data_IF_387173982764
#
_entry.id   IF_387173982764
#
_cell.length_a   1.000
_cell.length_b   1.000
_cell.length_c   1.000
_cell.angle_alpha   90.00
_cell.angle_beta   90.00
_cell.angle_gamma   90.00
#
_symmetry.space_group_name_H-M   'P 1'
#
loop_
_entity.id
_entity.type
_entity.pdbx_description
1 polymer ?
#
# COMPACT_ATOMS: atom_id res chain seq x y z
N UNK A 1 15.97 1.52 8.62
CA UNK A 1 14.76 1.13 7.64
C UNK A 1 15.61 -0.16 7.13
N UNK A 2 14.42 -0.90 7.27
CA UNK A 2 14.63 -2.70 6.48
C UNK A 2 14.63 -2.62 5.23
N UNK A 3 15.46 -3.77 4.89
CA UNK A 3 16.25 -3.71 3.31
C UNK A 3 14.53 -3.66 2.82
N UNK A 4 13.76 -4.22 3.12
CA UNK A 4 12.50 -4.48 2.17
C UNK A 4 11.46 -3.52 2.30
N UNK A 5 11.43 -2.53 3.16
CA UNK A 5 10.75 -1.14 3.18
C UNK A 5 11.37 -0.31 1.80
N UNK A 6 12.92 0.07 2.09
CA UNK A 6 13.71 0.74 0.63
C UNK A 6 12.99 -0.01 -0.57
N UNK A 7 12.97 -1.32 -1.24
CA UNK A 7 12.77 -2.32 -2.12
C UNK A 7 11.55 -1.60 -2.41
N UNK A 8 10.54 -1.62 -1.38
CA UNK A 8 8.84 -1.20 -1.95
C UNK A 8 8.84 -0.12 -2.16
N UNK A 9 9.49 1.24 -1.58
CA UNK A 9 9.72 2.48 -1.88
C UNK A 9 10.08 2.78 -3.18
N UNK A 10 11.63 2.16 -3.51
CA UNK A 10 11.45 2.04 -5.10
C UNK A 10 11.23 1.49 -5.82
N UNK A 11 10.43 0.87 -5.70
CA UNK A 11 9.36 -0.03 -6.54
C UNK A 11 8.32 0.66 -7.04
N UNK A 12 7.69 1.64 -5.96
CA UNK A 12 6.69 2.24 -6.14
C UNK A 12 6.52 3.67 -6.99
N UNK A 13 7.64 4.43 -6.74
CA UNK A 13 8.60 5.75 -7.86
C UNK A 13 8.44 5.30 -9.08
N UNK A 14 8.32 3.73 -9.41
CA UNK A 14 8.57 3.19 -10.89
C UNK A 14 7.77 3.11 -11.83
N UNK A 15 6.65 2.44 -10.82
CA UNK A 15 5.57 1.81 -11.49
C UNK A 15 4.33 2.30 -11.64
N UNK A 16 3.60 2.73 -12.81
CA UNK A 16 2.70 3.48 -13.29
C UNK A 16 1.16 2.60 -13.09
N UNK A 17 1.49 0.88 -12.76
CA UNK A 17 0.78 0.10 -13.04
C UNK A 17 -0.34 -0.03 -11.82
N UNK A 18 -0.84 0.51 -11.20
CA UNK A 18 -2.11 0.80 -10.48
C UNK A 18 -3.05 1.23 -10.42
N UNK A 19 -4.72 0.48 -10.02
CA UNK A 19 -5.71 1.47 -10.97
C UNK A 19 -5.73 2.09 -9.61
N UNK A 20 -6.10 3.77 -9.93
CA UNK A 20 -6.45 4.54 -9.14
C UNK A 20 -8.30 4.65 -8.39
N UNK A 21 -8.11 4.47 -7.00
CA UNK A 21 -9.58 4.27 -6.43
C UNK A 21 -9.94 5.28 -5.90
N UNK A 22 -11.03 5.86 -5.84
CA UNK A 22 -11.25 7.18 -5.03
C UNK A 22 -11.95 6.58 -3.83
N UNK A 23 -11.59 6.64 -2.56
CA UNK A 23 -12.59 6.57 -1.38
C UNK A 23 -13.05 7.96 -1.04
N UNK A 24 -14.29 8.24 -0.61
CA UNK A 24 -14.51 9.23 0.49
C UNK A 24 -14.37 9.04 1.62
N UNK A 25 -14.20 7.62 2.19
CA UNK A 25 -13.99 7.66 3.40
C UNK A 25 -12.89 6.22 3.33
N UNK A 26 -11.04 6.10 3.37
CA UNK A 26 -11.07 4.88 3.67
C UNK A 26 -11.09 4.51 4.99
N UNK A 27 -11.25 3.52 5.38
CA UNK A 27 -11.55 2.83 6.82
C UNK A 27 -10.65 1.79 6.74
N UNK A 28 -10.11 1.06 8.16
CA UNK A 28 -9.29 0.32 8.17
C UNK A 28 -9.58 -0.98 7.74
N UNK A 29 -11.00 -1.46 7.47
CA UNK A 29 -11.97 -2.35 6.88
C UNK A 29 -11.59 -2.38 5.38
N UNK A 30 -11.91 -1.24 4.79
CA UNK A 30 -11.89 -1.25 3.78
C UNK A 30 -10.18 -2.18 3.31
N UNK A 31 -9.27 -1.20 4.10
CA UNK A 31 -7.80 -2.29 3.38
C UNK A 31 -7.65 -3.39 3.75
N UNK A 32 -8.26 -3.71 5.12
CA UNK A 32 -8.39 -5.68 5.21
C UNK A 32 -8.90 -6.24 4.23
N UNK A 33 -10.48 -5.71 3.67
CA UNK A 33 -11.39 -6.71 3.16
C UNK A 33 -10.57 -6.88 1.61
N UNK A 34 -9.66 -5.74 1.13
CA UNK A 34 -8.83 -5.88 -0.22
C UNK A 34 -8.05 -7.18 -0.15
N UNK A 35 -7.32 -6.76 1.49
CA UNK A 35 -6.23 -8.14 1.20
C UNK A 35 -6.88 -9.56 1.64
N UNK A 36 -7.72 -9.95 2.04
CA UNK A 36 -8.84 -10.94 2.15
C UNK A 36 -9.18 -11.55 0.78
N UNK A 37 -9.99 -10.63 0.16
CA UNK A 37 -9.99 -10.48 -1.03
C UNK A 37 -9.09 -11.27 -2.02
N UNK A 38 -7.25 -10.91 -1.75
CA UNK A 38 -6.77 -10.97 -2.41
C UNK A 38 -5.57 -12.10 -1.54
N UNK A 39 -6.18 -12.98 -0.63
CA UNK A 39 -5.53 -14.07 0.57
C UNK A 39 -4.46 -14.83 -0.55
N UNK A 40 -4.99 -15.66 -1.67
CA UNK A 40 -4.98 -16.53 -2.35
C UNK A 40 -3.14 -16.09 -2.81
N UNK A 41 -2.94 -14.88 -3.11
CA UNK A 41 -1.72 -14.28 -4.02
C UNK A 41 -1.18 -13.58 -2.44
N UNK A 42 -1.37 -12.84 -1.71
CA UNK A 42 -0.79 -12.30 -0.63
C UNK A 42 -0.33 -13.13 0.64
N UNK A 43 -0.48 -14.26 0.64
CA UNK A 43 -0.08 -15.33 1.85
C UNK A 43 1.36 -16.07 0.61
N UNK A 44 1.16 -16.38 -0.40
CA UNK A 44 2.09 -16.67 -0.87
C UNK A 44 3.69 -16.60 -0.29
N UNK A 45 4.64 -17.43 -0.34
CA UNK A 45 5.57 -17.49 0.71
C UNK A 45 6.65 -16.17 0.53
N UNK A 46 6.55 -15.55 -0.82
CA UNK A 46 7.17 -14.75 -1.61
C UNK A 46 6.38 -13.39 -1.73
N UNK A 47 5.43 -12.88 -1.05
CA UNK A 47 4.63 -12.03 -1.41
C UNK A 47 4.47 -11.44 0.01
N UNK A 48 4.43 -10.14 -0.27
CA UNK A 48 4.06 -9.04 1.36
C UNK A 48 2.82 -8.44 0.97
N UNK A 49 1.82 -8.42 1.70
CA UNK A 49 0.71 -7.60 1.99
C UNK A 49 1.24 -5.85 2.55
N UNK A 50 1.46 -4.74 1.68
CA UNK A 50 1.35 -3.72 2.22
C UNK A 50 0.89 -2.20 2.10
N UNK A 51 0.55 -1.44 2.57
CA UNK A 51 0.57 0.01 2.46
C UNK A 51 1.67 0.89 2.55
N UNK A 52 1.76 1.87 1.52
CA UNK A 52 2.79 2.63 1.23
C UNK A 52 1.75 4.19 1.27
N UNK A 53 2.12 4.81 2.05
CA UNK A 53 2.66 6.47 2.36
C UNK A 53 2.96 7.11 1.30
N UNK A 54 2.57 8.01 0.06
CA UNK A 54 3.17 8.29 -0.70
C UNK A 54 2.74 9.85 -1.42
N UNK A 55 3.31 10.54 -1.70
CA UNK A 55 2.71 11.97 -2.38
C UNK A 55 2.56 11.69 -4.19
N UNK A 56 1.64 11.73 -4.71
CA UNK A 56 1.01 12.23 -6.08
C UNK A 56 2.17 13.52 -6.54
N UNK A 57 2.59 13.20 -7.77
CA UNK A 57 2.76 14.49 -8.61
C UNK A 57 1.83 15.54 -8.75
N UNK A 58 0.32 15.61 -8.08
CA UNK A 58 -0.07 16.70 -7.97
C UNK A 58 -0.09 17.64 -6.71
N UNK A 59 0.94 17.14 -5.57
CA UNK A 59 1.01 17.53 -4.31
C UNK A 59 0.08 16.72 -3.34
N UNK A 60 -1.45 16.00 -3.83
CA UNK A 60 -1.70 15.02 -2.70
C UNK A 60 -1.25 14.64 -2.59
N UNK A 61 -1.53 13.98 -1.05
CA UNK A 61 -1.09 12.49 -0.54
C UNK A 61 -1.75 11.15 -0.72
N UNK A 62 -1.22 10.20 -0.86
CA UNK A 62 -1.88 8.87 -1.31
C UNK A 62 -1.60 7.79 -0.46
N UNK A 63 -2.29 6.35 -1.00
CA UNK A 63 -1.75 4.93 0.13
C UNK A 63 -1.92 4.44 -1.24
N UNK A 64 -0.19 3.58 -1.58
CA UNK A 64 -0.55 2.62 -2.45
C UNK A 64 -0.84 1.59 -1.74
N UNK A 65 -1.45 0.51 -1.85
CA UNK A 65 -2.20 -0.53 -1.38
C UNK A 65 -1.71 -1.55 -2.16
N UNK A 66 -0.91 -2.88 -2.12
CA UNK A 66 -0.52 -3.36 -2.52
C UNK A 66 0.10 -4.52 -2.02
N UNK A 67 -0.07 -5.48 -2.70
CA UNK A 67 0.87 -7.15 -2.27
C UNK A 67 2.34 -6.47 -3.58
N UNK A 68 3.58 -7.21 -2.67
CA UNK A 68 5.07 -6.77 -3.38
C UNK A 68 5.55 -8.55 -2.94
N UNK A 69 6.20 -8.89 -4.20
CA UNK A 69 7.26 -9.71 -3.88
C UNK A 69 8.56 -9.47 -3.02
N UNK A 70 8.43 -9.68 -1.93
CA UNK A 70 9.76 -10.31 -1.15
C UNK A 70 10.98 -9.83 -1.35
N UNK A 71 11.44 -10.74 -2.32
CA UNK A 71 13.10 -10.79 -3.11
C UNK A 71 13.06 -9.62 -3.74
N UNK A 72 11.84 -8.76 -4.65
CA UNK A 72 12.25 -7.82 -5.71
C UNK A 72 11.59 -6.57 -5.21
N UNK A 73 11.12 -6.61 -4.55
CA UNK A 73 10.14 -5.32 -4.00
C UNK A 73 8.99 -5.03 -5.06
N UNK A 74 8.75 -5.43 -5.73
CA UNK A 74 8.21 -5.35 -7.08
C UNK A 74 6.82 -5.27 -6.56
N UNK A 75 5.61 -4.73 -7.40
CA UNK A 75 4.45 -5.21 -6.88
C UNK A 75 3.71 -5.90 -8.18
N UNK A 76 3.06 -6.95 -7.56
CA UNK A 76 2.59 -8.17 -7.58
C UNK A 76 0.97 -7.67 -7.86
N UNK A 77 0.46 -7.20 -7.31
CA UNK A 77 -0.82 -6.41 -7.20
C UNK A 77 -1.02 -5.57 -6.33
N UNK A 78 -2.18 -4.59 -7.05
CA UNK A 78 -2.34 -3.26 -5.83
C UNK A 78 -3.23 -2.13 -6.54
N UNK A 79 -3.33 -1.53 -6.10
CA UNK A 79 -4.12 0.13 -6.10
C UNK A 79 -3.38 1.45 -5.29
N UNK A 80 -3.81 2.36 -6.39
CA UNK A 80 -3.61 3.80 -5.81
C UNK A 80 -4.58 3.98 -4.96
N UNK A 81 -4.76 4.80 -4.20
CA UNK A 81 -5.67 5.06 -3.01
C UNK A 81 -5.85 7.03 -2.89
N UNK A 82 -6.44 7.56 -3.81
CA UNK A 82 -6.62 9.13 -3.33
C UNK A 82 -7.45 8.96 -1.98
N UNK A 83 -7.10 10.43 -1.55
CA UNK A 83 -6.86 10.55 -0.24
C UNK A 83 -7.46 11.63 0.10
N UNK A 84 -9.09 12.07 0.60
CA UNK A 84 -9.01 12.94 1.40
C UNK A 84 -9.67 13.04 2.41
N UNK A 85 -10.31 12.13 3.13
CA UNK A 85 -10.91 11.49 5.06
C UNK A 85 -10.21 10.19 4.96
N UNK A 86 -8.83 9.94 5.83
CA UNK A 86 -8.52 8.69 6.52
C UNK A 86 -8.93 8.16 7.55
N UNK A 87 -9.99 7.27 7.71
CA UNK A 87 -10.24 6.92 9.03
C UNK A 87 -8.66 7.19 10.29
N UNK A 88 -9.22 7.88 11.42
CA UNK A 88 -7.95 7.82 12.54
C UNK A 88 -6.81 6.72 12.59
N UNK A 89 -7.31 5.24 12.82
CA UNK A 89 -6.38 4.45 13.22
C UNK A 89 -5.49 4.05 11.89
N UNK A 90 -5.86 4.63 10.58
CA UNK A 90 -4.72 3.98 9.43
C UNK A 90 -4.12 5.34 9.08
N UNK A 91 -4.02 6.99 9.56
CA UNK A 91 -3.69 7.68 9.83
C UNK A 91 -2.36 7.97 10.56
N UNK A 92 -3.33 6.69 11.81
CA UNK A 92 -2.24 6.42 13.37
C UNK A 92 -1.09 5.67 13.19
N UNK A 93 -1.49 4.49 12.31
CA UNK A 93 -0.21 3.31 12.01
C UNK A 93 0.84 4.30 10.59
N UNK A 94 0.28 4.92 9.95
CA UNK A 94 1.26 5.44 8.82
C UNK A 94 1.81 6.74 9.38
N UNK A 95 1.37 7.71 10.76
CA UNK A 95 2.40 8.73 11.28
C UNK A 95 3.33 8.77 11.74
N UNK A 96 4.39 7.88 11.45
CA UNK A 96 6.06 7.81 12.17
C UNK A 96 6.36 6.77 10.71
N UNK A 97 5.37 5.70 10.31
CA UNK A 97 5.81 4.73 9.29
C UNK A 97 5.48 5.13 7.56
N UNK A 98 6.03 5.27 6.60
CA UNK A 98 5.80 5.73 5.19
C UNK A 98 4.95 4.29 5.22
N UNK A 99 5.96 2.90 5.31
CA UNK A 99 5.37 1.89 5.15
C UNK A 99 4.83 0.88 6.42
N UNK A 100 3.64 0.25 5.97
CA UNK A 100 3.01 -0.75 6.73
C UNK A 100 2.40 -2.08 6.80
N UNK A 101 3.00 -3.20 6.85
CA UNK A 101 3.06 -4.19 6.40
C UNK A 101 1.98 -4.73 7.12
N UNK A 102 1.03 -5.69 6.30
CA UNK A 102 -0.09 -6.26 6.76
C UNK A 102 0.48 -8.05 6.85
N UNK A 103 0.26 -8.38 8.04
CA UNK A 103 0.76 -10.05 8.06
C UNK A 103 -0.34 -10.66 9.28
#
# INVERSE_FOLDING_TARGET
MDPLTILVLGAIAAYNLFVIVYFVYLTWSIIVEWFQNNEEVATEWDNVAATVKTALESGEVAVVQGIFNRNTGKPVKGRTIKYDDLDSRVREVHRNNPVVIWQ
#
